data_IF_230943754093
#
_entry.id   IF_230943754093
#
_cell.length_a   1.000
_cell.length_b   1.000
_cell.length_c   1.000
_cell.angle_alpha   90.00
_cell.angle_beta   90.00
_cell.angle_gamma   90.00
#
_symmetry.space_group_name_H-M   'P 1'
#
loop_
_entity.id
_entity.type
_entity.pdbx_description
1 polymer ?
#
# COMPACT_ATOMS: atom_id res chain seq x y z
N UNK A 1 -9.96 -37.00 10.14
CA UNK A 1 -9.70 -35.24 9.35
C UNK A 1 -9.75 -34.36 10.70
N UNK A 2 -8.74 -33.95 10.52
CA UNK A 2 -9.04 -32.33 11.73
C UNK A 2 -9.87 -31.28 11.18
N UNK A 3 -10.82 -31.33 12.16
CA UNK A 3 -11.70 -30.25 11.51
C UNK A 3 -10.62 -28.39 11.31
N UNK A 4 -10.85 -28.24 10.12
CA UNK A 4 -10.88 -26.71 10.38
C UNK A 4 -11.20 -26.10 11.21
N UNK A 5 -10.76 -25.65 12.36
CA UNK A 5 -11.34 -24.49 12.54
C UNK A 5 -10.96 -23.11 12.44
N UNK A 6 -11.74 -21.93 11.32
CA UNK A 6 -11.10 -20.71 10.82
C UNK A 6 -11.00 -19.94 11.97
N UNK A 7 -12.10 -19.99 12.97
CA UNK A 7 -11.92 -18.80 14.35
C UNK A 7 -10.98 -19.05 14.97
N UNK A 8 -10.64 -20.09 15.32
CA UNK A 8 -9.06 -20.60 15.73
C UNK A 8 -7.75 -20.58 15.22
N UNK A 9 -8.17 -20.02 13.91
CA UNK A 9 -6.91 -19.81 12.62
C UNK A 9 -6.65 -18.13 12.66
N UNK A 10 -7.81 -17.46 12.69
CA UNK A 10 -7.83 -16.19 13.06
C UNK A 10 -7.44 -15.43 14.29
N UNK A 11 -7.82 -16.21 15.39
CA UNK A 11 -7.64 -15.72 16.73
C UNK A 11 -5.66 -15.74 16.99
N UNK A 12 -5.47 -16.90 16.13
CA UNK A 12 -4.17 -17.05 16.50
C UNK A 12 -3.05 -16.14 15.57
N UNK A 13 -3.55 -15.85 14.19
CA UNK A 13 -2.96 -14.59 13.34
C UNK A 13 -3.01 -13.30 14.09
N UNK A 14 -4.26 -13.11 14.83
CA UNK A 14 -4.07 -11.82 15.39
C UNK A 14 -3.22 -11.80 16.35
N UNK A 15 -3.34 -12.51 17.28
CA UNK A 15 -2.30 -12.92 18.45
C UNK A 15 -0.88 -12.93 18.16
N UNK A 16 -0.80 -13.18 16.76
CA UNK A 16 0.95 -13.21 16.15
C UNK A 16 1.03 -11.53 15.79
N UNK A 17 0.60 -11.28 15.00
CA UNK A 17 0.64 -10.08 14.22
C UNK A 17 0.19 -8.68 15.63
N UNK A 18 -0.23 -9.02 16.30
CA UNK A 18 -0.32 -8.10 18.05
C UNK A 18 1.04 -8.08 18.77
N UNK A 19 1.47 -9.39 18.45
CA UNK A 19 2.70 -9.96 19.56
C UNK A 19 4.11 -8.96 18.92
N UNK A 20 3.73 -8.93 17.31
CA UNK A 20 5.28 -8.48 16.43
C UNK A 20 4.81 -7.38 15.68
N UNK A 21 4.04 -6.43 16.19
CA UNK A 21 3.53 -4.92 15.58
C UNK A 21 4.89 -4.43 15.23
N UNK A 22 5.63 -4.06 16.10
CA UNK A 22 6.64 -3.24 15.83
C UNK A 22 7.70 -4.20 14.94
N UNK A 23 7.96 -5.25 14.70
CA UNK A 23 8.78 -6.10 14.00
C UNK A 23 8.17 -5.77 12.74
N UNK A 24 6.91 -6.00 12.00
CA UNK A 24 6.41 -5.37 11.11
C UNK A 24 6.09 -4.26 10.69
N UNK A 25 5.58 -3.56 11.30
CA UNK A 25 5.73 -1.84 11.32
C UNK A 25 6.35 -0.79 10.86
N UNK A 26 7.76 -1.37 11.58
CA UNK A 26 8.79 -0.30 11.61
C UNK A 26 9.86 -1.00 11.39
N UNK A 27 10.73 -2.06 11.37
CA UNK A 27 11.88 -2.98 11.53
C UNK A 27 11.50 -3.15 10.20
N UNK A 28 10.54 -4.50 9.52
CA UNK A 28 10.60 -4.36 8.46
C UNK A 28 10.62 -3.66 7.14
N UNK A 29 10.07 -2.85 7.63
CA UNK A 29 9.85 -1.60 6.14
C UNK A 29 11.53 -0.68 6.40
N UNK A 30 12.02 -0.18 7.75
CA UNK A 30 13.15 0.43 7.58
C UNK A 30 14.44 -0.44 7.02
N UNK A 31 14.33 -1.89 7.30
CA UNK A 31 15.34 -2.85 6.54
C UNK A 31 14.57 -2.54 4.93
N UNK A 32 13.63 -2.66 4.45
CA UNK A 32 12.99 -2.51 2.91
C UNK A 32 13.90 -1.37 2.10
N UNK A 33 13.76 -0.46 3.10
CA UNK A 33 13.73 0.95 2.56
C UNK A 33 15.61 1.16 2.06
N UNK A 34 16.29 0.50 3.16
CA UNK A 34 18.13 0.58 3.00
C UNK A 34 17.91 -0.71 2.28
N UNK A 35 17.34 -1.61 2.69
CA UNK A 35 17.89 -2.78 1.03
C UNK A 35 17.72 -2.62 -0.38
N UNK A 36 16.47 -1.71 -0.51
CA UNK A 36 16.15 -1.25 -1.96
C UNK A 36 17.18 -0.19 -2.83
N UNK A 37 17.07 0.66 -1.66
CA UNK A 37 18.07 1.91 -1.53
C UNK A 37 19.59 1.66 -1.97
N UNK A 38 19.94 0.22 -1.08
CA UNK A 38 21.14 -0.11 -1.35
C UNK A 38 21.50 -1.35 -2.54
N UNK A 39 20.05 -1.36 -3.18
CA UNK A 39 19.76 -1.96 -4.34
C UNK A 39 19.95 -1.30 -5.79
N UNK A 40 19.42 -0.24 -5.71
CA UNK A 40 19.64 0.86 -6.80
C UNK A 40 20.80 1.24 -6.71
N UNK A 41 21.80 1.56 -5.83
CA UNK A 41 22.87 2.64 -5.60
C UNK A 41 24.42 1.25 -6.09
N UNK A 42 23.95 0.05 -6.02
CA UNK A 42 24.70 -1.36 -6.75
C UNK A 42 25.37 -1.47 -5.38
N UNK A 43 24.83 -1.44 -3.96
CA UNK A 43 25.69 -1.80 -2.86
C UNK A 43 25.86 -3.42 -3.18
N UNK A 44 24.83 -3.58 -3.16
CA UNK A 44 24.34 -4.96 -2.69
C UNK A 44 25.53 -6.26 -3.76
N UNK A 45 25.83 -7.44 -3.51
CA UNK A 45 25.82 -8.43 -4.36
C UNK A 45 24.59 -8.67 -5.35
N UNK A 46 24.86 -8.18 -6.73
CA UNK A 46 23.71 -8.51 -7.19
C UNK A 46 22.89 -10.33 -7.54
N UNK A 47 23.17 -11.27 -6.40
CA UNK A 47 21.92 -11.87 -6.28
C UNK A 47 21.13 -11.17 -5.01
N UNK A 48 21.42 -10.57 -4.39
CA UNK A 48 20.41 -9.58 -2.98
C UNK A 48 19.99 -8.61 -3.96
N UNK A 49 20.26 -7.69 -4.88
CA UNK A 49 19.56 -6.83 -5.29
C UNK A 49 18.62 -6.77 -5.89
N UNK A 50 17.94 -5.90 -5.84
CA UNK A 50 16.39 -6.43 -6.24
C UNK A 50 15.38 -7.38 -5.62
N UNK A 51 15.96 -8.43 -5.38
CA UNK A 51 15.44 -10.30 -5.27
C UNK A 51 14.13 -10.31 -5.10
N UNK A 52 13.20 -10.35 -6.49
CA UNK A 52 11.94 -10.48 -6.41
C UNK A 52 11.02 -10.96 -5.53
N UNK A 53 11.90 -12.08 -5.10
CA UNK A 53 10.79 -12.71 -3.56
C UNK A 53 11.37 -12.37 -2.55
N UNK A 54 12.45 -11.47 -2.19
CA UNK A 54 12.80 -10.94 -0.95
C UNK A 54 11.74 -9.78 -1.13
N UNK A 55 11.57 -9.00 -2.33
CA UNK A 55 10.37 -7.73 -2.60
C UNK A 55 9.09 -8.37 -1.76
N UNK A 56 8.57 -9.34 -2.72
CA UNK A 56 7.48 -9.78 -2.57
C UNK A 56 7.34 -10.20 -0.85
N UNK A 57 7.93 -11.21 -0.61
CA UNK A 57 8.36 -11.78 1.15
C UNK A 57 8.17 -10.38 2.28
N UNK A 58 8.77 -9.47 2.12
CA UNK A 58 8.91 -8.00 2.63
C UNK A 58 7.27 -7.10 2.80
N UNK A 59 7.08 -7.13 1.54
CA UNK A 59 5.92 -6.57 0.81
C UNK A 59 4.92 -7.78 1.91
N UNK A 60 4.88 -8.84 1.31
CA UNK A 60 3.88 -9.59 2.08
C UNK A 60 3.53 -9.56 4.33
N UNK A 61 5.06 -9.48 4.51
CA UNK A 61 5.40 -8.95 5.98
C UNK A 61 4.12 -7.95 6.02
N UNK A 62 4.42 -6.48 5.18
CA UNK A 62 4.15 -5.41 5.57
C UNK A 62 2.55 -5.51 5.67
N UNK A 63 2.07 -6.27 4.44
CA UNK A 63 0.20 -6.26 4.53
C UNK A 63 -0.20 -7.19 5.56
N UNK A 64 0.47 -8.05 6.15
CA UNK A 64 0.16 -9.09 7.01
C UNK A 64 -0.50 -8.42 7.83
N UNK A 65 -0.83 -6.98 8.82
CA UNK A 65 -1.87 -6.89 9.69
C UNK A 65 -3.04 -6.27 8.83
N UNK A 66 -3.10 -6.01 7.82
CA UNK A 66 -4.43 -5.61 7.22
C UNK A 66 -5.06 -6.64 6.59
N UNK A 67 -4.25 -7.90 6.70
CA UNK A 67 -5.09 -9.19 6.02
C UNK A 67 -5.41 -9.88 7.01
N UNK A 68 -4.63 -9.86 8.50
CA UNK A 68 -5.25 -10.34 9.30
C UNK A 68 -6.84 -9.26 9.88
N UNK A 69 -6.66 -8.25 10.16
CA UNK A 69 -7.88 -7.71 10.04
C UNK A 69 -9.01 -7.69 9.46
N UNK A 70 -8.62 -8.02 7.96
CA UNK A 70 -10.00 -8.17 7.31
C UNK A 70 -10.56 -9.17 6.80
N UNK A 71 -9.46 -10.46 6.99
CA UNK A 71 -9.59 -12.31 7.14
C UNK A 71 -11.30 -12.28 7.78
N UNK A 72 -11.60 -12.16 8.69
CA UNK A 72 -12.68 -12.48 9.42
C UNK A 72 -13.81 -11.63 8.79
N UNK A 73 -13.88 -10.67 7.99
CA UNK A 73 -14.67 -10.24 7.44
C UNK A 73 -14.94 -10.31 5.77
N UNK A 74 -14.15 -11.75 5.28
CA UNK A 74 -14.17 -11.87 4.18
C UNK A 74 -15.30 -12.96 4.29
N UNK A 75 -16.55 -12.65 3.64
CA UNK A 75 -17.73 -13.59 3.47
C UNK A 75 -17.80 -14.20 2.22
N UNK A 76 -19.21 -14.33 1.28
CA UNK A 76 -19.39 -14.67 0.37
C UNK A 76 -18.79 -13.28 -0.83
N UNK A 77 -19.71 -12.25 -0.37
CA UNK A 77 -20.25 -11.30 -0.82
C UNK A 77 -18.83 -10.32 -1.19
N UNK A 78 -17.80 -10.15 -0.11
CA UNK A 78 -16.27 -9.69 -0.04
C UNK A 78 -15.52 -10.72 -1.05
N UNK A 79 -15.36 -11.98 -0.81
CA UNK A 79 -14.68 -12.74 -1.64
C UNK A 79 -15.05 -12.31 -3.26
N UNK A 80 -16.52 -12.69 -3.24
CA UNK A 80 -16.60 -12.05 -5.34
C UNK A 80 -16.15 -10.47 -5.47
N UNK A 81 -16.34 -9.68 -4.42
CA UNK A 81 -15.88 -7.99 -4.88
C UNK A 81 -14.16 -8.03 -4.88
N UNK A 82 -13.91 -9.08 -4.40
CA UNK A 82 -11.88 -8.87 -4.28
C UNK A 82 -11.66 -9.99 -5.39
N UNK A 83 -12.32 -10.60 -5.81
CA UNK A 83 -11.56 -11.74 -7.17
C UNK A 83 -12.45 -10.73 -8.28
N UNK A 84 -13.66 -9.87 -8.45
CA UNK A 84 -13.94 -9.05 -9.48
C UNK A 84 -12.76 -8.14 -9.48
N UNK A 85 -12.02 -7.48 -8.46
CA UNK A 85 -11.17 -6.20 -8.12
C UNK A 85 -10.06 -7.04 -8.45
N UNK A 86 -9.97 -7.92 -8.57
CA UNK A 86 -8.25 -8.92 -8.84
C UNK A 86 -8.40 -8.79 -10.76
N UNK A 87 -9.54 -8.93 -11.02
CA UNK A 87 -9.57 -9.72 -12.78
C UNK A 87 -9.75 -8.36 -13.19
N UNK A 88 -10.34 -6.95 -12.33
CA UNK A 88 -10.18 -5.88 -12.78
C UNK A 88 -8.51 -4.81 -12.84
N UNK A 89 -7.79 -5.28 -11.88
CA UNK A 89 -6.81 -5.12 -11.76
C UNK A 89 -5.42 -5.36 -12.41
N UNK A 90 -5.77 -6.89 -12.76
CA UNK A 90 -5.13 -7.11 -13.78
C UNK A 90 -4.91 -6.69 -15.37
N UNK A 91 -6.72 -6.73 -15.83
CA UNK A 91 -7.32 -6.19 -16.91
C UNK A 91 -6.45 -4.56 -17.27
N UNK A 92 -7.05 -3.81 -16.18
CA UNK A 92 -6.44 -2.30 -16.56
C UNK A 92 -4.55 -1.93 -16.56
N UNK A 93 -4.20 -2.77 -15.61
CA UNK A 93 -2.92 -3.33 -15.57
C UNK A 93 -1.95 -3.71 -17.03
N UNK A 94 -2.95 -4.28 -17.57
CA UNK A 94 -2.31 -5.16 -18.53
C UNK A 94 -2.72 -4.31 -20.11
N UNK A 95 -3.78 -3.47 -19.51
CA UNK A 95 -4.13 -2.18 -20.66
C UNK A 95 -3.08 -1.37 -20.65
N UNK A 96 -2.65 -1.06 -19.55
CA UNK A 96 -1.66 0.24 -19.07
C UNK A 96 0.29 -0.02 -19.81
N UNK A 97 0.39 -1.51 -19.25
CA UNK A 97 1.64 -1.74 -19.95
C UNK A 97 1.48 -1.83 -21.44
N UNK A 98 0.27 -2.23 -22.10
CA UNK A 98 0.38 -2.62 -23.67
C UNK A 98 -0.20 -1.08 -24.28
N UNK A 99 -0.76 -0.39 -23.85
CA UNK A 99 -1.38 0.63 -24.67
C UNK A 99 -0.96 2.32 -23.94
N UNK A 100 -0.43 2.20 -23.21
CA UNK A 100 -0.07 3.26 -21.97
C UNK A 100 -1.58 4.46 -21.58
N UNK A 101 -2.70 3.48 -21.37
CA UNK A 101 -3.51 3.48 -20.83
C UNK A 101 -4.20 3.09 -19.83
N UNK A 102 -4.67 3.76 -18.65
CA UNK A 102 -4.63 5.26 -17.97
C UNK A 102 -3.65 5.43 -17.29
N UNK A 103 -2.50 4.65 -16.77
CA UNK A 103 -1.28 5.14 -16.34
C UNK A 103 -0.63 6.11 -17.11
N UNK A 104 -0.30 6.38 -18.59
CA UNK A 104 1.02 6.54 -19.26
C UNK A 104 1.61 5.32 -19.87
N UNK A 105 2.26 5.57 -20.46
CA UNK A 105 3.30 4.51 -21.44
C UNK A 105 4.50 4.27 -20.08
N UNK A 106 4.66 3.38 -19.52
CA UNK A 106 5.27 2.69 -18.55
C UNK A 106 6.06 0.96 -18.69
N UNK A 107 7.18 0.61 -18.21
CA UNK A 107 7.45 -0.40 -18.08
C UNK A 107 7.90 -0.63 -17.02
N UNK A 108 7.68 -2.26 -16.46
CA UNK A 108 8.58 -2.88 -15.22
C UNK A 108 9.81 -2.94 -15.53
N UNK A 109 10.87 -2.14 -14.97
CA UNK A 109 12.42 -2.34 -15.30
C UNK A 109 12.77 -3.37 -13.99
N UNK A 110 11.93 -3.39 -12.74
CA UNK A 110 12.44 -4.37 -12.29
C UNK A 110 11.15 -5.19 -11.70
N UNK A 111 11.67 -6.72 -11.55
CA UNK A 111 10.61 -8.11 -11.56
C UNK A 111 10.44 -7.44 -9.79
N UNK A 112 9.05 -7.21 -9.48
CA UNK A 112 8.52 -7.38 -8.30
C UNK A 112 7.89 -8.69 -7.77
N UNK A 113 8.50 -9.36 -7.90
CA UNK A 113 8.03 -11.19 -7.66
C UNK A 113 7.86 -11.97 -9.07
N UNK A 114 7.38 -12.89 -9.05
CA UNK A 114 6.71 -13.74 -10.29
C UNK A 114 5.89 -13.16 -11.43
N UNK A 115 6.10 -12.80 -12.73
CA UNK A 115 5.54 -11.58 -13.36
C UNK A 115 5.10 -12.95 -14.55
N UNK A 116 3.18 -12.35 -14.74
CA UNK A 116 2.15 -12.98 -15.19
C UNK A 116 2.82 -12.65 -16.74
N UNK A 117 3.05 -12.96 -17.77
CA UNK A 117 3.20 -12.86 -19.25
C UNK A 117 4.24 -12.15 -19.70
N UNK A 118 5.28 -12.56 -17.94
CA UNK A 118 6.04 -11.48 -18.44
C UNK A 118 6.31 -9.85 -18.38
N UNK A 119 5.31 -9.08 -18.01
CA UNK A 119 5.00 -8.20 -17.58
C UNK A 119 4.03 -7.54 -16.66
N UNK A 120 3.26 -8.12 -15.99
CA UNK A 120 2.35 -7.81 -15.04
C UNK A 120 2.74 -8.92 -13.51
N UNK A 121 3.11 -8.06 -12.32
CA UNK A 121 3.36 -8.68 -11.35
C UNK A 121 1.99 -10.14 -10.62
N UNK A 122 2.41 -10.73 -10.51
CA UNK A 122 0.98 -11.88 -9.98
C UNK A 122 1.17 -11.36 -8.37
N UNK A 123 1.88 -10.73 -8.29
CA UNK A 123 1.66 -10.04 -6.42
C UNK A 123 0.68 -8.78 -6.45
N UNK A 124 0.50 -8.20 -7.75
CA UNK A 124 -0.14 -6.81 -8.17
C UNK A 124 -1.39 -6.52 -7.22
N UNK A 125 -1.95 -7.58 -6.68
CA UNK A 125 -3.35 -7.12 -5.56
C UNK A 125 -3.18 -6.95 -4.57
N UNK A 126 -1.75 -8.04 -4.06
CA UNK A 126 -1.15 -7.78 -2.77
C UNK A 126 -0.26 -6.24 -2.54
N UNK A 127 0.24 -5.32 -3.67
CA UNK A 127 0.53 -4.53 -3.75
C UNK A 127 -0.58 -3.04 -3.82
N UNK A 128 -1.58 -3.14 -4.09
CA UNK A 128 -2.40 -2.34 -4.76
C UNK A 128 -3.90 -2.21 -3.86
N UNK A 129 -4.69 -3.43 -3.11
CA UNK A 129 -5.66 -3.26 -2.16
C UNK A 129 -5.52 -2.89 -1.22
N UNK A 130 -4.26 -3.23 -0.37
CA UNK A 130 -3.87 -2.89 1.01
C UNK A 130 -3.79 -1.27 0.75
N UNK A 131 -3.16 -0.63 0.16
CA UNK A 131 -2.84 1.03 -0.09
C UNK A 131 -4.67 1.66 -0.52
N UNK A 132 -5.55 1.16 -1.06
CA UNK A 132 -6.67 1.41 -0.89
C UNK A 132 -7.46 1.40 0.05
N UNK A 133 -7.57 0.20 0.32
CA UNK A 133 -8.23 0.07 2.22
C UNK A 133 -7.80 0.45 2.91
N UNK A 134 -6.38 1.10 2.74
CA UNK A 134 -5.47 1.39 4.31
C UNK A 134 -6.42 3.36 4.36
N UNK A 135 -6.24 3.63 3.10
CA UNK A 135 -6.69 4.67 2.23
C UNK A 135 -8.55 5.29 3.16
N UNK A 136 -9.02 3.92 2.79
CA UNK A 136 -10.31 4.11 3.08
C UNK A 136 -10.65 3.86 4.73
N UNK A 137 -9.90 2.96 5.54
CA UNK A 137 -10.07 3.22 6.60
C UNK A 137 -9.31 4.27 7.53
N UNK A 138 -8.53 4.55 7.30
CA UNK A 138 -7.94 5.97 7.37
C UNK A 138 -9.09 7.35 7.47
N UNK A 139 -9.92 7.34 6.51
CA UNK A 139 -10.58 8.06 5.90
C UNK A 139 -11.66 7.97 7.00
N UNK A 140 -12.03 6.62 7.59
CA UNK A 140 -13.35 5.96 8.08
C UNK A 140 -13.14 6.63 9.85
N UNK A 141 -11.93 6.73 10.31
CA UNK A 141 -11.47 6.95 11.48
C UNK A 141 -11.51 8.69 11.76
N UNK A 142 -10.83 9.67 10.47
CA UNK A 142 -10.75 10.62 10.48
C UNK A 142 -12.14 11.65 9.97
N UNK A 143 -12.90 10.76 9.37
CA UNK A 143 -14.26 11.72 9.24
C UNK A 143 -15.44 11.42 9.92
N UNK A 144 -15.17 10.23 10.52
CA UNK A 144 -16.46 9.55 11.79
C UNK A 144 -17.46 9.37 11.29
N UNK A 145 -18.92 9.90 11.49
CA UNK A 145 -20.37 9.66 11.10
C UNK A 145 -20.22 10.55 9.67
N UNK A 146 -19.25 11.19 9.04
CA UNK A 146 -19.48 12.21 8.41
C UNK A 146 -18.87 10.75 6.82
N UNK A 147 -18.09 10.08 7.09
CA UNK A 147 -17.83 8.97 6.22
C UNK A 147 -19.37 7.94 5.97
N UNK A 148 -20.03 7.89 6.52
CA UNK A 148 -21.39 7.19 5.94
C UNK A 148 -22.45 8.14 4.88
N UNK A 149 -21.86 9.10 4.42
CA UNK A 149 -22.28 9.88 3.74
C UNK A 149 -21.05 9.56 2.44
N UNK A 150 -21.66 8.50 1.23
CA UNK A 150 -20.68 8.58 0.15
C UNK A 150 -20.26 9.44 -0.70
N UNK A 151 -20.78 10.35 -0.78
CA UNK A 151 -20.33 11.87 -1.81
C UNK A 151 -19.21 12.90 -0.63
N UNK A 152 -19.15 11.95 0.40
CA UNK A 152 -17.85 13.13 1.55
C UNK A 152 -16.76 12.02 1.31
N UNK A 153 -16.96 10.42 1.54
CA UNK A 153 -15.93 9.29 1.82
C UNK A 153 -15.58 8.94 0.71
N UNK A 154 -16.07 8.91 -1.11
CA UNK A 154 -15.70 8.55 -2.05
C UNK A 154 -14.29 9.45 -2.55
N UNK A 155 -14.63 10.70 -2.31
CA UNK A 155 -13.77 11.58 -2.82
C UNK A 155 -12.85 11.95 -2.13
N UNK A 156 -12.62 11.76 -0.41
CA UNK A 156 -11.71 11.67 0.26
C UNK A 156 -11.07 10.47 0.23
N UNK A 157 -11.49 9.64 0.20
CA UNK A 157 -10.53 8.10 -0.02
C UNK A 157 -9.77 7.71 -1.16
N UNK A 158 -10.61 8.69 -2.13
CA UNK A 158 -9.80 8.53 -3.61
C UNK A 158 -8.67 9.62 -3.60
N UNK A 159 -8.51 10.61 -2.98
CA UNK A 159 -8.11 12.05 -2.84
C UNK A 159 -6.61 11.17 -1.81
N UNK A 160 -7.10 10.42 -0.94
CA UNK A 160 -6.09 9.83 0.43
C UNK A 160 -4.83 8.65 -0.39
N UNK A 161 -5.91 7.69 -1.56
CA UNK A 161 -5.06 7.14 -2.28
C UNK A 161 -4.32 8.09 -3.57
N UNK A 162 -4.70 8.99 -4.18
CA UNK A 162 -3.51 10.14 -4.83
C UNK A 162 -2.66 10.22 -3.50
N UNK A 163 -2.61 10.55 -2.70
CA UNK A 163 -1.95 11.33 -2.16
C UNK A 163 -0.95 9.85 -1.45
N UNK A 164 -1.43 9.09 -0.81
CA UNK A 164 -0.20 7.74 -1.42
C UNK A 164 0.68 7.18 -2.57
N UNK A 165 -0.19 7.52 -3.66
CA UNK A 165 0.48 7.39 -5.00
C UNK A 165 1.15 8.91 -5.35
N UNK A 166 0.85 9.96 -4.88
CA UNK A 166 2.43 11.23 -5.02
C UNK A 166 3.50 10.49 -3.70
N UNK A 167 3.43 9.99 -3.15
CA UNK A 167 5.03 9.23 -2.39
C UNK A 167 4.85 7.90 -2.72
N UNK A 168 4.38 7.14 -3.23
CA UNK A 168 4.69 5.71 -3.55
C UNK A 168 5.37 5.64 -5.23
N UNK A 169 4.95 6.09 -5.66
CA UNK A 169 5.51 6.46 -7.42
C UNK A 169 6.29 7.02 -7.72
N UNK A 170 6.36 8.38 -7.19
CA UNK A 170 7.85 8.89 -6.85
C UNK A 170 9.07 7.97 -6.78
N UNK A 171 8.79 7.46 -5.17
CA UNK A 171 9.73 6.44 -4.62
C UNK A 171 10.57 5.03 -5.76
N UNK A 172 8.98 4.98 -6.11
CA UNK A 172 9.21 3.58 -6.88
C UNK A 172 9.91 3.63 -8.62
N UNK A 173 9.64 5.13 -9.26
CA UNK A 173 10.56 5.79 -9.86
C UNK A 173 12.02 6.05 -9.48
N UNK A 174 12.65 6.61 -8.92
CA UNK A 174 13.53 6.64 -7.92
C UNK A 174 14.29 5.57 -7.83
N UNK A 175 13.90 4.48 -7.40
CA UNK A 175 14.65 2.87 -7.19
C UNK A 175 14.60 2.65 -9.26
N UNK A 176 14.03 3.21 -9.69
CA UNK A 176 14.35 2.52 -10.87
C UNK A 176 13.34 1.04 -11.35
N UNK A 177 12.07 0.76 -10.39
CA UNK A 177 10.95 0.08 -10.52
C UNK A 177 10.42 -0.34 -11.59
N UNK A 178 9.91 0.99 -12.07
CA UNK A 178 9.50 1.22 -13.27
C UNK A 178 9.67 2.55 -14.15
N UNK A 179 9.92 2.56 -14.96
CA UNK A 179 10.05 4.07 -15.86
C UNK A 179 8.81 4.33 -16.51
N UNK A 180 9.05 5.88 -17.13
CA UNK A 180 7.53 6.24 -17.60
C UNK A 180 8.48 6.63 -19.29
N UNK A 181 7.79 6.28 -20.18
CA UNK A 181 8.02 6.90 -21.53
C UNK A 181 8.12 8.22 -22.11
N UNK A 182 8.78 8.85 -22.41
CA UNK A 182 8.82 10.39 -23.33
C UNK A 182 7.43 10.48 -23.36
N UNK A 183 7.00 12.26 -22.86
CA UNK A 183 5.66 12.65 -23.18
C UNK A 183 4.80 12.35 -24.89
N UNK A 184 4.02 11.99 -24.79
CA UNK A 184 3.01 11.66 -26.20
C UNK A 184 3.47 13.29 -27.05
N UNK A 185 3.67 13.30 -28.04
CA UNK A 185 3.77 13.77 -29.38
C UNK A 185 2.44 14.93 -29.45
N UNK A 186 1.49 15.86 -29.37
CA UNK A 186 0.60 16.45 -29.98
C UNK A 186 -0.04 17.13 -29.08
N UNK A 187 -1.60 18.25 -29.53
CA UNK A 187 -2.13 19.19 -28.70
C UNK A 187 -3.29 18.57 -28.16
N UNK A 188 -3.41 16.96 -27.93
CA UNK A 188 -4.29 16.82 -27.25
C UNK A 188 -4.31 16.39 -25.59
N UNK A 189 -5.46 15.92 -25.01
CA UNK A 189 -5.70 16.41 -23.51
C UNK A 189 -4.85 15.14 -22.79
N UNK A 190 -5.02 13.87 -23.59
CA UNK A 190 -4.28 13.06 -22.98
C UNK A 190 -2.47 13.34 -23.47
N UNK A 191 -1.87 13.92 -24.54
CA UNK A 191 -1.06 13.79 -25.04
C UNK A 191 -0.08 15.20 -23.86
N UNK A 192 -1.01 15.96 -23.80
CA UNK A 192 -0.39 17.05 -22.27
C UNK A 192 -0.75 16.30 -21.29
N UNK A 193 -1.32 15.58 -20.55
CA UNK A 193 -1.60 14.76 -19.49
C UNK A 193 -0.35 13.80 -19.25
N UNK A 194 0.93 13.44 -20.12
CA UNK A 194 1.51 12.41 -20.29
C UNK A 194 3.02 13.17 -20.18
N UNK A 195 2.95 14.31 -20.66
CA UNK A 195 3.41 15.75 -20.44
C UNK A 195 4.37 16.42 -19.21
N UNK A 196 3.16 16.18 -18.49
CA UNK A 196 3.71 17.09 -16.82
C UNK A 196 3.79 15.96 -15.92
N UNK A 197 4.66 16.06 -15.27
CA UNK A 197 5.60 15.35 -14.63
C UNK A 197 6.20 15.78 -13.16
N UNK A 198 5.43 14.87 -12.37
CA UNK A 198 5.74 14.98 -10.41
C UNK A 198 6.86 13.91 -10.54
N UNK A 199 7.99 14.49 -9.89
CA UNK A 199 9.44 13.57 -10.02
C UNK A 199 8.84 12.16 -10.56
N UNK A 200 9.22 12.39 -11.80
CA UNK A 200 8.93 11.26 -12.93
C UNK A 200 8.48 10.81 -13.29
N UNK A 201 6.78 10.88 -12.53
CA UNK A 201 5.78 10.26 -12.69
C UNK A 201 4.69 11.33 -13.76
N UNK A 202 4.35 10.92 -14.65
CA UNK A 202 3.04 11.68 -15.59
C UNK A 202 2.07 11.94 -14.88
N UNK A 203 1.25 12.86 -15.20
CA UNK A 203 -0.18 13.37 -14.70
C UNK A 203 -1.31 11.65 -15.19
N UNK A 204 -1.06 11.63 -16.11
CA UNK A 204 -2.21 10.32 -16.48
C UNK A 204 -1.92 9.56 -15.45
N UNK A 205 -0.70 9.09 -14.79
CA UNK A 205 -0.59 7.89 -13.90
C UNK A 205 -1.92 8.34 -12.96
N UNK A 206 -1.70 9.23 -12.11
CA UNK A 206 -2.67 10.39 -11.13
C UNK A 206 -4.19 10.35 -11.48
N UNK A 207 -4.26 10.56 -12.73
CA UNK A 207 -5.58 10.31 -13.42
C UNK A 207 -5.75 8.63 -13.39
N UNK A 208 -5.21 7.87 -13.96
CA UNK A 208 -5.48 6.36 -13.90
C UNK A 208 -5.51 6.26 -12.66
N UNK A 209 -5.24 6.27 -11.36
CA UNK A 209 -5.18 6.14 -9.81
C UNK A 209 -6.77 6.58 -9.96
N UNK A 210 -7.25 7.76 -10.35
CA UNK A 210 -8.27 8.28 -9.85
C UNK A 210 -9.14 7.22 -10.12
N UNK A 211 -9.49 6.45 -11.29
CA UNK A 211 -10.19 5.59 -11.80
C UNK A 211 -10.11 4.21 -11.18
N UNK A 212 -9.15 3.55 -11.26
CA UNK A 212 -8.67 2.55 -10.03
C UNK A 212 -9.02 2.53 -8.88
N UNK A 213 -8.74 3.92 -8.14
CA UNK A 213 -9.17 3.81 -6.72
C UNK A 213 -10.90 4.10 -6.35
N UNK A 214 -11.36 5.09 -7.52
CA UNK A 214 -12.77 4.53 -7.47
C UNK A 214 -13.40 3.45 -7.35
N UNK A 215 -12.81 2.38 -8.66
CA UNK A 215 -13.23 1.18 -8.94
C UNK A 215 -13.33 0.09 -7.60
N UNK A 216 -12.21 0.06 -7.10
CA UNK A 216 -11.35 -0.15 -5.61
C UNK A 216 -12.54 0.20 -4.66
N UNK A 217 -13.17 1.10 -4.25
CA UNK A 217 -13.91 2.03 -3.45
C UNK A 217 -15.11 1.21 -3.52
N UNK A 218 -15.50 1.37 -4.74
CA UNK A 218 -16.64 0.84 -5.02
C UNK A 218 -16.62 -0.58 -4.58
N UNK A 219 -15.90 -1.82 -5.39
CA UNK A 219 -15.73 -3.01 -5.08
C UNK A 219 -16.03 -3.52 -2.86
N UNK A 220 -14.93 -2.12 -2.36
CA UNK A 220 -15.00 -2.40 -0.72
C UNK A 220 -16.45 -2.21 -0.62
N UNK A 221 -17.14 -0.91 -0.70
CA UNK A 221 -18.48 -0.86 -0.58
C UNK A 221 -19.33 -1.99 -1.11
N UNK A 222 -19.19 -2.18 -1.95
CA UNK A 222 -20.13 -3.54 -2.82
C UNK A 222 -19.40 -4.59 -1.92
N UNK A 223 -18.16 -5.06 -1.51
CA UNK A 223 -18.24 -6.18 -1.20
C UNK A 223 -17.97 -6.17 1.01
N UNK A 224 -17.81 -5.55 1.46
CA UNK A 224 -17.78 -5.63 3.01
C UNK A 224 -18.62 -4.54 3.02
N UNK A 225 -19.71 -5.14 4.29
CA UNK A 225 -20.35 -4.14 5.49
C UNK A 225 -19.59 -2.98 6.52
N UNK A 226 -19.53 -2.00 6.23
CA UNK A 226 -18.79 -0.99 6.95
C UNK A 226 -18.82 -1.32 8.31
N UNK A 227 -20.41 -1.57 8.62
CA UNK A 227 -20.12 -1.47 10.33
C UNK A 227 -19.44 -3.15 10.65
N UNK A 228 -19.20 -3.94 10.30
CA UNK A 228 -18.34 -5.21 10.56
C UNK A 228 -16.78 -4.63 10.49
N UNK A 229 -16.10 -3.13 9.52
CA UNK A 229 -15.30 -2.77 9.46
C UNK A 229 -15.53 -2.13 10.33
N UNK A 230 -15.96 -1.23 10.60
CA UNK A 230 -15.98 -0.34 12.51
C UNK A 230 -15.66 -1.21 13.34
N UNK A 231 -16.16 -1.68 13.37
CA UNK A 231 -16.26 -2.81 14.61
C UNK A 231 -14.64 -3.71 14.82
N UNK A 232 -14.51 -4.10 13.91
CA UNK A 232 -13.06 -4.51 13.45
C UNK A 232 -12.36 -3.49 13.92
N UNK A 233 -11.87 -2.86 13.66
CA UNK A 233 -11.04 -1.42 13.18
C UNK A 233 -11.22 -1.17 15.23
N UNK A 234 -12.21 -0.68 15.56
CA UNK A 234 -12.55 -0.51 17.12
C UNK A 234 -11.60 -1.95 17.85
N UNK A 235 -11.69 -3.04 17.68
CA UNK A 235 -10.95 -4.04 18.52
C UNK A 235 -9.27 -4.40 17.94
N UNK A 236 -9.38 -3.70 17.08
CA UNK A 236 -7.45 -4.23 16.53
C UNK A 236 -7.08 -3.47 16.06
N UNK A 237 -6.31 -2.73 17.25
CA UNK A 237 -5.21 -2.00 16.94
C UNK A 237 -3.94 -1.87 16.05
N UNK A 238 -3.47 -3.10 15.19
CA UNK A 238 -3.09 -3.28 14.07
C UNK A 238 -3.24 -3.26 12.52
N UNK A 239 -4.53 -2.44 12.62
CA UNK A 239 -4.97 -2.81 11.15
C UNK A 239 -4.63 -1.57 10.15
N UNK A 240 -3.95 -0.62 10.71
CA UNK A 240 -3.08 0.81 10.22
C UNK A 240 -1.55 0.53 10.37
N UNK A 241 -1.30 -0.59 10.79
CA UNK A 241 0.35 -0.93 11.13
C UNK A 241 0.97 -1.17 9.29
N UNK A 242 0.08 -1.45 8.46
CA UNK A 242 0.55 -1.24 7.06
C UNK A 242 0.95 0.27 6.63
N UNK A 243 0.06 1.03 7.07
CA UNK A 243 0.42 2.81 6.48
C UNK A 243 1.35 3.06 7.77
N UNK A 244 1.61 2.78 8.65
CA UNK A 244 3.22 2.81 9.52
C UNK A 244 4.18 2.77 8.59
N UNK A 245 4.21 1.06 7.95
CA UNK A 245 5.09 0.53 7.40
C UNK A 245 5.46 1.62 6.19
N UNK A 246 4.17 2.10 5.50
CA UNK A 246 4.37 2.90 4.15
C UNK A 246 5.16 4.12 4.04
N UNK A 247 4.17 4.81 5.81
CA UNK A 247 5.61 6.07 5.55
C UNK A 247 6.63 6.20 5.83
N UNK A 248 6.95 4.95 6.94
CA UNK A 248 8.64 4.63 7.14
C UNK A 248 9.17 4.35 5.95
N UNK A 249 8.87 3.19 4.95
CA UNK A 249 9.36 2.60 3.85
C UNK A 249 9.33 3.88 2.50
N UNK A 250 8.36 4.42 2.24
CA UNK A 250 8.71 5.09 0.69
C UNK A 250 8.73 6.42 1.62
N UNK A 251 8.46 7.00 2.84
CA UNK A 251 8.96 8.11 3.33
C UNK A 251 10.73 8.33 3.30
N UNK A 252 10.93 7.10 3.70
CA UNK A 252 12.87 7.58 3.70
C UNK A 252 13.45 7.09 1.65
N UNK A 253 12.76 6.24 1.76
CA UNK A 253 13.52 6.34 -0.07
C UNK A 253 13.08 7.52 -0.76
N UNK A 254 12.05 8.29 -0.95
CA UNK A 254 11.80 9.53 -0.77
C UNK A 254 12.89 10.18 -0.44
N UNK A 255 13.32 10.52 0.56
CA UNK A 255 14.15 11.19 1.30
C UNK A 255 15.54 11.20 0.55
N UNK A 256 15.86 9.65 0.50
CA UNK A 256 17.49 9.55 -0.18
C UNK A 256 17.04 10.22 -1.95
N UNK A 257 15.85 10.19 -2.20
CA UNK A 257 15.96 10.29 -3.47
C UNK A 257 15.93 12.23 -3.83
N UNK A 258 15.51 13.28 -3.25
CA UNK A 258 15.57 14.36 -2.56
C UNK A 258 14.12 14.47 -3.22
N UNK A 259 12.84 13.97 -3.24
CA UNK A 259 11.59 14.57 -2.98
C UNK A 259 10.89 14.62 -2.06
N UNK A 260 11.14 15.61 -1.82
CA UNK A 260 10.99 16.72 -0.47
C UNK A 260 9.27 17.14 -0.21
N UNK A 261 8.73 17.02 -1.60
CA UNK A 261 7.12 17.18 -1.40
C UNK A 261 6.77 15.86 -0.95
N UNK A 262 6.90 14.67 -1.79
CA UNK A 262 6.42 13.39 -1.28
C UNK A 262 6.85 13.45 0.06
N UNK A 263 8.00 13.13 0.84
CA UNK A 263 8.14 13.41 2.01
C UNK A 263 7.22 13.59 3.10
N UNK A 264 7.02 15.18 2.67
CA UNK A 264 6.13 16.08 3.76
C UNK A 264 4.37 15.29 3.35
N UNK A 265 4.31 14.52 2.21
CA UNK A 265 2.67 14.48 1.99
C UNK A 265 3.14 12.61 2.73
N UNK A 266 4.10 11.78 3.11
CA UNK A 266 4.14 10.69 3.77
C UNK A 266 4.31 11.25 5.31
N UNK A 267 5.01 12.20 5.38
CA UNK A 267 4.59 12.64 7.15
C UNK A 267 3.15 13.06 7.48
N UNK A 268 2.54 13.50 6.47
CA UNK A 268 0.78 13.91 6.55
C UNK A 268 0.34 13.12 7.09
N UNK A 269 0.61 11.30 6.67
CA UNK A 269 0.12 10.25 6.80
C UNK A 269 0.36 9.80 8.15
N UNK A 270 1.66 10.18 8.50
CA UNK A 270 2.07 9.66 9.83
C UNK A 270 1.17 10.98 10.98
N UNK A 271 1.16 11.88 10.53
CA UNK A 271 0.33 12.92 11.81
C UNK A 271 -1.00 12.60 11.52
N UNK A 272 -1.73 12.04 10.51
CA UNK A 272 -3.04 11.51 10.56
C UNK A 272 -3.42 10.36 11.67
N UNK A 273 -2.18 9.35 11.51
CA UNK A 273 -1.71 7.94 12.31
C UNK A 273 -1.77 8.48 13.64
N UNK A 274 -0.98 9.06 14.25
CA UNK A 274 -1.29 9.56 15.77
C UNK A 274 -2.41 10.63 16.03
N UNK A 275 -3.28 11.34 15.28
CA UNK A 275 -4.30 11.62 15.14
C UNK A 275 -5.40 10.73 15.66
N UNK A 276 -5.03 9.50 15.33
CA UNK A 276 -6.16 8.42 15.55
C UNK A 276 -6.11 7.76 16.71
N UNK A 277 -5.12 8.21 17.43
CA UNK A 277 -4.75 7.16 19.03
C UNK A 277 -4.71 5.49 18.49
N UNK A 278 -4.50 5.13 17.41
CA UNK A 278 -4.26 3.59 17.10
C UNK A 278 -2.50 3.59 17.30
N UNK A 279 -1.72 4.77 17.35
CA UNK A 279 -0.01 4.47 17.36
C UNK A 279 0.41 3.94 18.65
N UNK A 280 0.11 2.91 19.03
CA UNK A 280 0.58 2.60 20.73
C UNK A 280 1.28 1.60 20.11
N UNK A 281 2.43 1.61 20.12
CA UNK A 281 3.66 0.46 20.26
C UNK A 281 4.31 0.44 21.66
N UNK A 282 3.73 -0.20 22.46
CA UNK A 282 4.15 -0.29 24.26
C UNK A 282 5.92 -1.05 23.69
N UNK A 283 6.33 -0.06 23.70
CA UNK A 283 7.64 -0.90 23.98
C UNK A 283 8.12 -1.13 25.25
N UNK A 284 7.58 -0.90 26.69
CA UNK A 284 7.59 -0.81 27.79
C UNK A 284 8.08 -2.05 28.49
N UNK A 285 7.44 -3.11 27.55
CA UNK A 285 7.73 -4.53 28.24
C UNK A 285 9.15 -5.38 28.06
N UNK A 286 9.96 -4.66 27.22
CA UNK A 286 10.95 -5.98 26.30
C UNK A 286 12.29 -5.68 26.45
N UNK A 287 12.45 -4.28 27.03
CA UNK A 287 13.66 -3.51 27.57
C UNK A 287 13.65 -4.17 29.38
N UNK A 288 14.62 -5.07 29.57
CA UNK A 288 15.10 -4.91 31.28
C UNK A 288 15.22 -3.82 31.38
N UNK A 289 14.55 -2.58 31.63
CA UNK A 289 15.55 -1.80 32.69
C UNK A 289 16.33 -3.01 33.77
N UNK A 290 18.21 -2.48 33.59
CA UNK A 290 18.56 -3.10 34.27
C UNK A 290 18.52 -1.95 35.86
N UNK A 291 17.56 -2.62 36.70
CA UNK A 291 17.71 -1.93 37.86
C UNK A 291 19.28 -1.54 38.77
N UNK A 292 19.73 -0.90 38.35
CA UNK A 292 20.92 0.03 38.29
C UNK A 292 20.18 0.66 40.42
N UNK A 293 20.17 -0.34 41.37
CA UNK A 293 20.34 -0.53 42.38
C UNK A 293 20.93 -1.03 43.23
N UNK A 294 22.04 -0.96 43.30
CA UNK A 294 22.86 -1.49 44.27
C UNK A 294 24.73 -0.62 44.62
#
# INVERSE_FOLDING_TARGET
MVEFDRRRLEARLDRYVAENRFAIAVLFPAIGAVMLVASAEGWFPGILEFNPYLVLFGTAVMRLPLIAGVAPLIDRRAALAIVGLTLYTYGIEFLGVLTGLPYGDFEYVIDLGPMLLDAVPAALPIFFFPLVLNAYLLCLLLLGDRAALTRIRLPAVIATVLAMDLVLDPGAVGLGFWEYAPPLTGDGAWASATAIHFYGVPLSNYLGWILSASVAVLAFDLGFERAGLLDRLDRTGFMLDDLVSFVILWGAINAWYGNWLAVGVAGLFGVGLLATDRFDFEVRETVPLVDLRQ
#
